data_IF_763289802417
#
_entry.id   IF_763289802417
#
_cell.length_a   1.000
_cell.length_b   1.000
_cell.length_c   1.000
_cell.angle_alpha   90.00
_cell.angle_beta   90.00
_cell.angle_gamma   90.00
#
_symmetry.space_group_name_H-M   'P 1'
#
loop_
_entity.id
_entity.type
_entity.pdbx_description
1 polymer ?
#
# COMPACT_ATOMS: atom_id res chain seq x y z
N UNK A 1 24.96 -90.03 -27.25
CA UNK A 1 25.81 -89.60 -26.82
C UNK A 1 25.28 -88.59 -25.88
N UNK A 2 25.55 -88.50 -25.04
CA UNK A 2 25.00 -87.71 -23.76
C UNK A 2 25.29 -86.23 -23.51
N UNK A 3 24.14 -85.33 -23.29
CA UNK A 3 24.83 -83.27 -22.73
C UNK A 3 23.81 -83.58 -22.30
N UNK A 4 24.48 -83.44 -21.23
CA UNK A 4 24.19 -82.92 -19.80
C UNK A 4 23.96 -81.28 -19.36
N UNK A 5 22.44 -80.92 -19.69
CA UNK A 5 22.24 -79.49 -19.23
C UNK A 5 21.96 -79.24 -17.79
N UNK A 6 23.00 -78.63 -17.63
CA UNK A 6 23.51 -78.09 -16.14
C UNK A 6 22.12 -76.64 -15.89
N UNK A 7 21.55 -76.63 -15.13
CA UNK A 7 20.47 -75.65 -15.03
C UNK A 7 20.99 -74.83 -13.56
N UNK A 8 21.35 -73.84 -14.29
CA UNK A 8 22.19 -72.40 -12.89
C UNK A 8 20.71 -71.71 -12.81
N UNK A 9 20.43 -71.84 -11.48
CA UNK A 9 19.17 -70.90 -10.73
C UNK A 9 20.06 -69.75 -10.25
N UNK A 10 19.38 -68.93 -11.06
CA UNK A 10 19.54 -67.57 -10.44
C UNK A 10 18.84 -67.29 -9.35
N UNK A 11 19.22 -66.74 -8.34
CA UNK A 11 18.22 -66.14 -6.92
C UNK A 11 18.19 -64.92 -7.57
N UNK A 12 16.87 -64.49 -7.82
CA UNK A 12 16.99 -62.68 -8.00
C UNK A 12 16.28 -62.34 -6.93
N UNK A 13 17.24 -61.73 -5.64
CA UNK A 13 16.82 -60.94 -4.46
C UNK A 13 15.90 -59.65 -4.84
N UNK A 14 15.05 -59.59 -4.72
CA UNK A 14 14.03 -58.14 -4.74
C UNK A 14 14.08 -57.75 -3.86
N UNK A 15 14.82 -56.66 -3.61
CA UNK A 15 15.18 -55.61 -2.09
C UNK A 15 14.08 -54.97 -2.39
N UNK A 16 12.51 -55.19 -1.97
CA UNK A 16 11.76 -54.16 -1.49
C UNK A 16 12.28 -53.06 -0.32
N UNK A 17 12.54 -52.01 -0.96
CA UNK A 17 12.99 -50.53 -0.31
C UNK A 17 11.53 -50.31 -0.19
N UNK A 18 11.04 -50.19 1.68
CA UNK A 18 9.82 -49.58 1.78
C UNK A 18 10.19 -48.54 2.20
N UNK A 19 9.34 -47.51 1.12
CA UNK A 19 9.23 -45.91 1.08
C UNK A 19 8.60 -45.50 1.90
N UNK A 20 8.91 -45.68 3.66
CA UNK A 20 8.34 -45.11 4.68
C UNK A 20 7.70 -43.54 4.40
N UNK A 21 6.57 -43.20 3.72
CA UNK A 21 5.83 -42.07 3.28
C UNK A 21 5.93 -41.74 5.41
N UNK A 22 6.68 -40.25 5.49
CA UNK A 22 6.48 -40.01 6.74
C UNK A 22 5.24 -39.08 6.41
N UNK A 23 3.77 -39.59 7.50
CA UNK A 23 3.32 -38.57 7.49
C UNK A 23 3.46 -37.56 8.38
N UNK A 24 3.29 -36.04 7.61
CA UNK A 24 3.24 -34.69 8.33
C UNK A 24 2.13 -34.83 9.60
N UNK A 25 2.21 -34.77 10.42
CA UNK A 25 1.01 -34.52 12.16
C UNK A 25 1.12 -33.52 11.51
N UNK A 26 -0.30 -33.05 11.76
CA UNK A 26 -0.38 -31.68 11.80
C UNK A 26 0.00 -30.95 13.32
N UNK A 27 0.81 -29.54 12.53
CA UNK A 27 1.54 -29.24 13.63
C UNK A 27 0.48 -28.40 14.07
N UNK A 28 -0.07 -28.49 14.94
CA UNK A 28 -1.13 -27.43 15.94
C UNK A 28 -0.25 -26.36 16.70
N UNK A 29 -0.36 -25.34 16.14
CA UNK A 29 1.05 -24.56 17.11
C UNK A 29 0.16 -24.56 18.85
N UNK A 30 0.95 -24.67 19.56
CA UNK A 30 0.83 -24.50 21.20
C UNK A 30 0.00 -22.88 21.00
N UNK A 31 -0.63 -22.72 21.91
CA UNK A 31 -1.27 -21.24 22.75
C UNK A 31 -0.12 -20.38 22.89
N UNK A 32 0.88 -20.87 23.19
CA UNK A 32 2.53 -19.60 23.72
C UNK A 32 2.57 -19.64 21.84
N UNK A 33 2.85 -20.62 21.31
CA UNK A 33 3.14 -19.73 19.89
C UNK A 33 2.49 -19.64 19.21
N UNK A 34 1.31 -19.39 19.25
CA UNK A 34 0.02 -18.07 18.91
C UNK A 34 0.61 -16.80 19.55
N UNK A 35 0.08 -16.76 20.63
CA UNK A 35 0.83 -15.71 21.65
C UNK A 35 2.20 -14.68 21.02
N UNK A 36 3.27 -15.61 20.78
CA UNK A 36 4.18 -14.93 20.65
C UNK A 36 4.41 -14.55 19.27
N UNK A 37 4.17 -14.66 18.60
CA UNK A 37 3.54 -15.02 16.96
C UNK A 37 2.41 -13.34 16.67
N UNK A 38 1.36 -13.24 17.73
CA UNK A 38 0.73 -12.23 17.65
C UNK A 38 1.31 -10.87 18.39
N UNK A 39 2.06 -11.22 19.79
CA UNK A 39 3.19 -10.16 20.33
C UNK A 39 4.70 -9.64 19.31
N UNK A 40 4.66 -10.46 18.40
CA UNK A 40 5.74 -9.71 17.73
C UNK A 40 5.39 -9.65 15.89
N UNK A 41 3.78 -9.32 15.80
CA UNK A 41 3.21 -8.82 14.78
C UNK A 41 3.60 -7.52 14.58
N UNK A 42 4.36 -6.75 13.53
CA UNK A 42 4.93 -5.77 13.31
C UNK A 42 3.41 -4.79 13.47
N UNK A 43 3.51 -3.87 14.18
CA UNK A 43 2.72 -2.59 14.98
C UNK A 43 1.90 -2.35 13.52
N UNK A 44 0.88 -2.28 12.92
CA UNK A 44 0.16 -1.58 11.93
C UNK A 44 -0.53 -0.34 12.02
N UNK A 45 0.29 0.63 11.15
CA UNK A 45 -0.04 2.42 11.73
C UNK A 45 -0.94 2.25 10.93
N UNK A 46 -2.18 3.28 11.38
CA UNK A 46 -3.61 3.16 10.99
C UNK A 46 -3.64 5.24 10.80
N UNK A 47 -4.33 5.39 9.59
CA UNK A 47 -4.31 6.80 9.35
C UNK A 47 -4.97 7.39 11.20
N UNK A 48 -4.74 8.77 11.18
CA UNK A 48 -5.45 9.31 12.36
C UNK A 48 -6.96 10.68 11.65
N UNK A 49 -7.87 10.45 11.84
CA UNK A 49 -8.80 11.14 11.06
C UNK A 49 -9.02 12.58 11.57
N UNK A 50 -8.95 13.61 10.51
CA UNK A 50 -9.20 14.50 10.75
C UNK A 50 -10.91 15.29 9.47
N UNK A 51 -11.29 16.15 9.49
CA UNK A 51 -12.25 16.93 8.97
C UNK A 51 -11.61 18.05 8.40
N UNK A 52 -11.41 18.87 7.11
CA UNK A 52 -10.75 19.65 6.73
C UNK A 52 -11.85 20.14 5.16
N UNK A 53 -11.48 21.72 5.30
CA UNK A 53 -12.58 22.29 4.01
C UNK A 53 -11.74 21.80 2.70
N UNK A 54 -12.63 21.01 1.29
CA UNK A 54 -11.85 20.74 0.41
C UNK A 54 -12.20 22.20 -0.49
N UNK A 55 -11.85 21.88 -1.75
CA UNK A 55 -11.73 23.23 -3.00
C UNK A 55 -12.86 23.63 -3.17
N UNK A 56 -13.92 22.65 -3.12
CA UNK A 56 -15.35 22.97 -3.29
C UNK A 56 -16.03 23.63 -2.39
N UNK A 57 -15.83 23.64 -1.39
CA UNK A 57 -16.24 24.74 -0.12
C UNK A 57 -16.86 23.31 1.09
N UNK A 58 -16.96 22.35 0.86
CA UNK A 58 -17.38 22.04 1.47
C UNK A 58 -16.65 20.54 2.79
N UNK A 59 -17.04 20.33 3.76
CA UNK A 59 -16.25 19.60 5.00
C UNK A 59 -16.17 18.02 4.19
N UNK A 60 -14.92 17.43 4.40
CA UNK A 60 -14.24 16.01 4.09
C UNK A 60 -13.53 15.64 5.26
N UNK A 61 -13.83 14.29 5.69
CA UNK A 61 -13.17 13.59 6.55
C UNK A 61 -12.16 12.41 5.56
N UNK A 62 -11.19 12.55 6.38
CA UNK A 62 -9.72 11.68 5.54
C UNK A 62 -10.31 10.50 5.47
N UNK A 63 -10.69 9.65 6.88
CA UNK A 63 -11.60 8.49 6.75
C UNK A 63 -12.62 8.17 6.59
N UNK A 64 -13.68 9.19 5.68
CA UNK A 64 -14.54 8.76 4.51
C UNK A 64 -13.85 8.91 3.22
N UNK A 65 -12.98 9.83 2.84
CA UNK A 65 -12.10 9.73 1.52
C UNK A 65 -11.84 8.29 1.41
N UNK A 66 -10.97 7.72 2.43
CA UNK A 66 -10.33 6.43 2.63
C UNK A 66 -11.26 5.19 2.16
N UNK A 67 -12.37 5.21 2.69
CA UNK A 67 -13.30 4.43 2.47
C UNK A 67 -14.03 3.77 1.02
N UNK A 68 -13.77 4.82 0.37
CA UNK A 68 -14.39 4.97 -1.19
C UNK A 68 -13.54 4.17 -2.06
N UNK A 69 -12.31 3.97 -1.94
CA UNK A 69 -11.21 3.38 -2.48
C UNK A 69 -10.79 1.82 -1.76
N UNK A 70 -9.98 1.24 -2.43
CA UNK A 70 -9.11 0.23 -2.58
C UNK A 70 -7.86 0.72 -1.58
N UNK A 71 -7.12 1.66 -2.26
CA UNK A 71 -5.89 2.44 -1.80
C UNK A 71 -6.14 3.46 -2.15
N UNK A 72 -5.48 4.38 -1.12
CA UNK A 72 -5.57 5.85 -1.27
C UNK A 72 -4.19 6.45 -1.37
N UNK A 73 -4.04 7.33 -1.76
CA UNK A 73 -3.25 8.25 -1.67
C UNK A 73 -3.23 9.27 -0.94
N UNK A 74 -2.22 9.50 0.24
CA UNK A 74 -2.66 10.77 0.84
C UNK A 74 -1.46 11.84 0.50
N UNK A 75 -1.37 12.60 -0.21
CA UNK A 75 -0.49 13.89 -0.61
C UNK A 75 -0.42 15.07 0.21
N UNK A 76 0.51 15.16 1.14
CA UNK A 76 0.98 16.62 1.91
C UNK A 76 1.58 17.42 1.17
N UNK A 77 0.96 18.59 0.42
CA UNK A 77 2.17 19.27 -0.67
C UNK A 77 1.79 20.62 -0.85
N UNK A 78 1.98 21.27 -1.42
CA UNK A 78 1.92 23.10 -1.43
C UNK A 78 2.36 23.28 -3.35
N UNK A 79 1.36 24.51 -3.08
CA UNK A 79 1.64 24.87 -4.76
C UNK A 79 3.20 25.93 -4.52
N UNK A 80 3.49 26.32 -3.40
CA UNK A 80 5.23 26.95 -3.89
C UNK A 80 6.11 25.66 -3.84
N UNK A 81 5.50 24.29 -3.28
CA UNK A 81 6.82 23.34 -3.47
C UNK A 81 7.59 22.76 -4.69
N UNK A 82 8.61 23.28 -4.86
CA UNK A 82 8.80 22.74 -6.56
C UNK A 82 9.12 21.10 -6.46
N UNK A 83 9.20 20.44 -5.35
CA UNK A 83 9.41 19.21 -5.68
C UNK A 83 8.09 18.44 -5.76
N UNK A 84 6.95 19.21 -4.61
CA UNK A 84 5.78 18.78 -5.02
C UNK A 84 5.14 18.39 -6.32
N UNK A 85 5.53 19.71 -6.82
CA UNK A 85 5.44 19.89 -8.26
C UNK A 85 5.79 19.25 -9.08
N UNK A 86 7.04 19.11 -8.87
CA UNK A 86 7.65 17.73 -10.01
C UNK A 86 6.79 15.95 -10.02
N UNK A 87 6.69 16.15 -9.20
CA UNK A 87 5.72 14.85 -8.32
C UNK A 87 4.39 14.74 -9.08
N UNK A 88 3.55 16.06 -8.72
CA UNK A 88 1.99 15.79 -9.53
C UNK A 88 1.95 15.26 -10.82
N UNK A 89 2.58 15.31 -11.89
CA UNK A 89 2.61 14.93 -13.13
C UNK A 89 2.27 13.11 -13.07
N UNK A 90 3.15 12.63 -12.01
CA UNK A 90 3.45 10.95 -11.81
C UNK A 90 1.87 10.47 -11.32
N UNK A 91 1.51 11.45 -9.96
CA UNK A 91 0.41 11.84 -9.54
C UNK A 91 -1.38 11.48 -10.60
N UNK A 92 -1.01 12.86 -11.09
CA UNK A 92 -2.22 12.59 -12.52
C UNK A 92 -2.34 11.71 -13.14
N UNK A 93 -1.06 10.62 -13.86
CA UNK A 93 -0.76 9.63 -14.47
C UNK A 93 -1.17 8.48 -13.87
N UNK A 94 -0.85 8.26 -12.62
CA UNK A 94 -1.54 6.99 -11.71
C UNK A 94 -3.00 7.02 -11.33
N UNK A 95 -3.45 8.57 -11.20
CA UNK A 95 -5.05 8.62 -10.80
C UNK A 95 -5.86 7.92 -12.26
N UNK A 96 -5.39 8.61 -13.47
CA UNK A 96 -6.29 8.98 -14.37
C UNK A 96 -6.04 6.70 -14.84
N UNK A 97 -4.70 6.11 -14.60
CA UNK A 97 -5.00 4.70 -15.08
C UNK A 97 -5.75 4.07 -14.20
N UNK A 98 -6.13 4.30 -12.86
CA UNK A 98 -6.45 3.12 -12.02
C UNK A 98 -7.55 4.14 -10.88
N UNK A 99 -8.45 5.17 -10.78
CA UNK A 99 -9.35 5.90 -10.48
C UNK A 99 -10.47 5.12 -10.30
N UNK A 100 -10.70 4.46 -11.77
CA UNK A 100 -12.05 3.51 -11.97
C UNK A 100 -11.89 1.60 -11.67
N UNK A 101 -10.32 1.77 -10.96
CA UNK A 101 -10.35 0.65 -10.58
C UNK A 101 -10.25 0.27 -8.67
N UNK A 102 -10.24 1.51 -8.25
CA UNK A 102 -10.23 2.02 -6.78
C UNK A 102 -8.93 2.71 -6.18
N UNK A 103 -8.48 3.05 -7.25
CA UNK A 103 -6.73 3.88 -6.54
C UNK A 103 -7.96 5.49 -6.34
N UNK A 104 -8.06 6.09 -4.58
CA UNK A 104 -8.19 7.19 -4.59
C UNK A 104 -6.63 7.86 -4.44
N UNK A 105 -6.79 9.44 -4.22
CA UNK A 105 -5.80 10.17 -4.30
C UNK A 105 -6.54 11.30 -3.41
N UNK A 106 -6.15 12.28 -2.03
CA UNK A 106 -6.38 12.62 -1.37
C UNK A 106 -5.15 14.06 -1.04
N UNK A 107 -5.35 15.26 -1.66
CA UNK A 107 -4.55 16.12 -1.53
C UNK A 107 -4.77 16.95 -0.15
N UNK A 108 -3.71 17.32 0.62
CA UNK A 108 -3.54 18.01 1.70
C UNK A 108 -2.63 19.16 1.64
N UNK A 109 -3.08 20.35 1.36
CA UNK A 109 -2.25 21.48 1.00
C UNK A 109 -1.91 22.37 1.57
N UNK A 110 -0.61 22.91 2.48
CA UNK A 110 -0.04 23.72 2.90
C UNK A 110 0.29 24.93 2.46
N UNK A 111 -0.78 25.29 1.43
CA UNK A 111 -0.75 26.54 1.24
C UNK A 111 -1.27 27.53 2.11
N UNK A 112 -1.12 29.01 1.95
CA UNK A 112 -1.76 30.21 2.64
C UNK A 112 -2.81 30.78 2.36
N UNK A 113 -2.00 30.76 0.75
CA UNK A 113 -3.16 31.76 -0.11
C UNK A 113 -4.30 30.36 -1.17
N UNK A 114 -5.53 31.02 -1.23
CA UNK A 114 -6.21 30.16 -1.38
C UNK A 114 -6.08 30.03 -3.00
N UNK A 115 -6.29 31.47 -3.51
CA UNK A 115 -5.88 31.48 -5.09
C UNK A 115 -4.87 30.75 -5.62
N UNK A 116 -3.28 31.01 -5.17
CA UNK A 116 -2.45 30.27 -5.49
C UNK A 116 -2.72 28.39 -5.40
N UNK A 117 -3.49 27.84 -4.33
CA UNK A 117 -3.96 26.64 -4.54
C UNK A 117 -4.91 26.36 -5.27
N UNK A 118 -6.31 27.02 -5.99
CA UNK A 118 -6.48 26.43 -6.34
C UNK A 118 -6.25 26.42 -8.20
N UNK A 119 -5.58 27.36 -8.24
CA UNK A 119 -4.73 27.75 -9.27
C UNK A 119 -3.69 26.85 -9.90
N UNK A 120 -3.15 25.98 -8.71
CA UNK A 120 -1.90 25.15 -8.95
C UNK A 120 -2.95 24.01 -9.50
N UNK A 121 -4.09 23.68 -8.80
CA UNK A 121 -5.12 22.39 -9.13
C UNK A 121 -5.63 22.84 -10.25
N UNK A 122 -5.82 23.34 -10.78
CA UNK A 122 -6.54 23.65 -11.64
C UNK A 122 -5.60 23.55 -13.26
N UNK A 123 -4.70 24.19 -13.52
CA UNK A 123 -3.45 24.44 -14.08
C UNK A 123 -2.94 22.92 -14.26
N UNK A 124 -2.33 22.04 -13.14
CA UNK A 124 -1.88 20.62 -13.13
C UNK A 124 -2.60 19.62 -13.17
N UNK A 125 -4.56 20.30 -13.22
CA UNK A 125 -5.37 19.05 -13.59
C UNK A 125 -5.75 18.20 -12.46
N UNK A 126 -5.14 18.37 -11.19
CA UNK A 126 -5.36 17.52 -10.00
C UNK A 126 -6.79 17.37 -9.86
N UNK A 127 -7.42 16.25 -10.27
CA UNK A 127 -9.07 16.21 -10.44
C UNK A 127 -9.62 15.30 -8.70
N UNK A 128 -8.66 15.14 -7.87
CA UNK A 128 -8.81 13.99 -6.59
C UNK A 128 -9.16 15.04 -5.56
N UNK A 129 -9.87 14.40 -4.75
CA UNK A 129 -10.29 15.15 -3.16
C UNK A 129 -8.87 16.38 -3.03
N UNK A 130 -8.99 17.68 -2.78
CA UNK A 130 -7.75 18.64 -2.60
C UNK A 130 -8.67 19.39 -1.11
N UNK A 131 -7.50 19.15 0.11
CA UNK A 131 -8.16 19.75 1.07
C UNK A 131 -6.86 20.47 1.60
N UNK A 132 -7.67 21.87 2.32
CA UNK A 132 -6.84 22.85 3.05
C UNK A 132 -7.77 23.71 4.12
N UNK A 133 -6.57 24.37 5.05
CA UNK A 133 -7.25 25.28 5.78
C UNK A 133 -6.56 26.48 6.00
N UNK A 134 -5.82 26.49 5.18
CA UNK A 134 -4.90 27.68 4.69
C UNK A 134 -3.99 28.08 5.89
N UNK A 135 -3.25 27.28 6.63
CA UNK A 135 -2.46 27.75 7.42
C UNK A 135 -1.01 27.59 7.47
N UNK A 136 -0.63 26.98 5.94
CA UNK A 136 0.63 26.64 5.76
C UNK A 136 1.24 25.55 7.01
N UNK A 137 2.84 25.69 7.39
CA UNK A 137 3.19 24.79 8.47
C UNK A 137 2.52 24.46 9.45
N UNK A 138 1.09 25.34 9.70
CA UNK A 138 0.21 25.28 11.31
C UNK A 138 -0.51 24.40 10.66
N UNK A 139 -1.06 23.44 9.41
CA UNK A 139 -2.11 22.91 8.82
C UNK A 139 -2.03 22.19 10.20
N UNK A 140 -3.22 22.01 10.39
CA UNK A 140 -4.09 21.04 11.52
C UNK A 140 -3.35 19.29 10.80
N UNK A 141 -3.52 19.04 9.81
CA UNK A 141 -3.46 17.67 9.40
C UNK A 141 -1.90 17.29 9.46
N UNK A 142 -1.25 17.87 8.84
CA UNK A 142 0.73 18.13 8.72
C UNK A 142 1.06 17.92 10.45
N UNK A 143 0.38 18.93 11.21
CA UNK A 143 0.66 18.50 12.41
C UNK A 143 0.20 17.38 13.45
N UNK A 144 -0.76 17.10 13.09
CA UNK A 144 -1.03 15.72 13.39
C UNK A 144 -0.69 14.34 13.12
N UNK A 145 -0.08 14.62 11.66
CA UNK A 145 0.89 13.28 11.07
C UNK A 145 2.54 13.85 11.40
N UNK A 146 2.82 14.99 12.06
CA UNK A 146 3.96 15.54 12.47
C UNK A 146 5.12 15.44 10.77
N UNK A 147 4.33 15.76 10.11
CA UNK A 147 4.83 16.31 9.04
C UNK A 147 6.04 17.46 9.32
N UNK A 148 7.07 17.31 8.66
CA UNK A 148 8.49 17.87 8.91
C UNK A 148 8.65 18.53 7.29
N UNK A 149 8.14 18.05 6.38
CA UNK A 149 9.25 17.92 5.02
C UNK A 149 7.88 17.83 4.18
N UNK A 150 7.92 18.72 2.65
CA UNK A 150 7.18 18.26 1.80
C UNK A 150 7.59 18.09 0.43
N UNK A 151 7.36 17.21 -0.65
CA UNK A 151 5.74 16.06 -0.84
C UNK A 151 6.26 15.24 0.69
N UNK A 152 5.43 14.90 1.70
CA UNK A 152 5.19 13.70 2.25
C UNK A 152 3.71 13.29 1.85
N UNK A 153 4.39 11.73 1.56
CA UNK A 153 2.98 10.78 0.77
C UNK A 153 3.30 9.28 1.77
N UNK A 154 1.70 9.23 1.99
CA UNK A 154 1.19 7.76 2.58
C UNK A 154 0.52 7.00 1.96
N UNK A 155 0.77 6.17 1.37
CA UNK A 155 -0.21 4.78 0.87
C UNK A 155 -0.96 4.21 2.22
N UNK A 156 -2.23 4.23 1.49
CA UNK A 156 -3.54 3.53 2.70
C UNK A 156 -4.63 2.16 1.92
N UNK A 157 -4.17 1.74 2.74
CA UNK A 157 -5.71 0.61 2.16
C UNK A 157 -7.00 0.90 2.54
N UNK A 158 -8.40 0.64 2.02
CA UNK A 158 -9.43 0.59 2.76
C UNK A 158 -9.48 0.90 4.06
N UNK A 159 -8.94 -0.49 4.82
CA UNK A 159 -8.76 -0.09 6.28
C UNK A 159 -8.58 0.51 7.34
N UNK A 160 -7.79 1.90 6.61
CA UNK A 160 -7.17 2.76 7.10
C UNK A 160 -5.45 2.54 7.64
N UNK A 161 -5.36 1.54 6.84
CA UNK A 161 -3.71 0.83 7.58
C UNK A 161 -2.91 1.65 6.87
N UNK A 162 -1.68 2.55 7.06
CA UNK A 162 -0.96 3.18 6.10
C UNK A 162 0.16 1.27 5.94
N UNK A 163 0.31 1.20 4.42
CA UNK A 163 1.12 0.38 3.82
C UNK A 163 1.80 0.85 2.80
N UNK A 164 2.65 1.89 2.99
CA UNK A 164 3.73 2.55 2.09
C UNK A 164 3.52 4.16 2.92
N UNK A 165 5.08 4.49 2.87
CA UNK A 165 5.60 6.05 3.16
C UNK A 165 6.33 6.37 2.18
N UNK A 166 6.41 7.71 1.79
CA UNK A 166 7.42 8.24 1.17
C UNK A 166 7.87 7.86 -0.38
N UNK A 167 7.23 6.97 -0.82
CA UNK A 167 7.11 6.00 -2.23
C UNK A 167 7.03 7.61 -3.39
N UNK A 168 7.78 7.57 -3.87
CA UNK A 168 7.87 8.80 -5.38
C UNK A 168 8.40 8.19 -6.44
N UNK A 169 7.82 8.76 -7.58
CA UNK A 169 8.04 8.91 -8.63
C UNK A 169 8.26 7.14 -9.22
N UNK A 170 8.83 6.31 -9.66
CA UNK A 170 9.29 4.88 -10.09
C UNK A 170 8.39 3.90 -9.69
N UNK A 171 9.00 4.29 -8.01
CA UNK A 171 9.19 3.35 -6.80
C UNK A 171 7.18 3.31 -6.54
N UNK A 172 6.53 4.93 -6.34
CA UNK A 172 5.00 4.81 -5.98
C UNK A 172 4.66 3.80 -7.21
N UNK A 173 4.61 4.65 -8.36
CA UNK A 173 4.21 3.56 -9.64
C UNK A 173 3.48 2.00 -9.54
N UNK A 174 5.49 1.71 -9.30
CA UNK A 174 5.61 -0.08 -9.38
C UNK A 174 4.77 -0.46 -7.64
N UNK A 175 5.39 0.11 -6.73
CA UNK A 175 4.44 -0.14 -5.71
C UNK A 175 2.71 -0.26 -5.90
N UNK A 176 1.90 0.82 -6.43
CA UNK A 176 0.47 0.92 -6.90
C UNK A 176 0.34 -0.03 -7.56
N UNK A 177 0.85 -0.65 -8.79
CA UNK A 177 0.96 -1.37 -10.00
C UNK A 177 1.07 -2.97 -9.48
N UNK A 178 1.31 -2.86 -7.77
CA UNK A 178 1.55 -4.46 -7.68
C UNK A 178 0.31 -4.54 -6.46
N UNK A 179 -0.87 -3.73 -6.49
CA UNK A 179 -1.57 -3.44 -5.45
C UNK A 179 -2.90 -3.65 -6.98
N UNK A 180 -3.66 -5.17 -6.09
CA UNK A 180 -4.48 -5.83 -7.00
C UNK A 180 -5.74 -4.73 -6.96
N UNK A 181 -5.47 -3.68 -7.62
CA UNK A 181 -6.48 -2.71 -7.98
C UNK A 181 -7.83 -3.33 -9.30
N UNK A 182 -8.87 -3.58 -9.05
CA UNK A 182 -9.96 -4.05 -9.48
C UNK A 182 -10.57 -3.27 -10.82
#
# INVERSE_FOLDING_TARGET
MNMRYLCFAVVVSICFAACKKKEAKPVVATTQEMRDSIANAPEVEMIKDFTMTSVDGKKASLKDEVAKHEITIVDFWASWCGPCMHEVPNLVSLYNKYKDTGLGIVGISLDEDEDSWKSAIEENKMSWTQLSDLQGWNNAAARLYGVESIPHILVVNKKGEIIAEDLRGEDLKTFIASQKLQ
#
